data_IF_904605379759
#
_entry.id   IF_904605379759
#
_cell.length_a   1.000
_cell.length_b   1.000
_cell.length_c   1.000
_cell.angle_alpha   90.00
_cell.angle_beta   90.00
_cell.angle_gamma   90.00
#
_symmetry.space_group_name_H-M   'P 1'
#
loop_
_entity.id
_entity.type
_entity.pdbx_description
1 polymer ?
#
# COMPACT_ATOMS: atom_id res chain seq x y z
N UNK A 1 -48.68 1.22 -12.92
CA UNK A 1 -48.05 1.25 -14.14
C UNK A 1 -47.12 0.18 -14.19
N UNK A 2 -46.84 -1.01 -15.04
CA UNK A 2 -45.96 -1.96 -15.22
C UNK A 2 -44.57 -1.11 -15.71
N UNK A 3 -43.58 -1.32 -14.81
CA UNK A 3 -41.84 -1.09 -15.36
C UNK A 3 -41.39 -1.31 -16.07
N UNK A 4 -40.96 -1.18 -17.33
CA UNK A 4 -40.46 -1.99 -18.29
C UNK A 4 -39.47 -2.90 -17.67
N UNK A 5 -39.01 -3.81 -18.34
CA UNK A 5 -37.73 -4.53 -17.99
C UNK A 5 -36.56 -3.46 -18.35
N UNK A 6 -36.35 -2.79 -19.14
CA UNK A 6 -35.91 -1.72 -19.64
C UNK A 6 -35.06 -0.73 -18.63
N UNK A 7 -36.27 -0.22 -18.03
CA UNK A 7 -35.82 0.36 -16.96
C UNK A 7 -35.66 -0.29 -15.28
N UNK A 8 -35.96 -1.57 -15.14
CA UNK A 8 -35.54 -2.05 -14.19
C UNK A 8 -34.03 -2.41 -14.24
N UNK A 9 -33.59 -3.13 -15.64
CA UNK A 9 -32.29 -2.86 -15.85
C UNK A 9 -31.21 -1.31 -15.90
N UNK A 10 -31.73 -0.72 -16.08
CA UNK A 10 -31.38 1.08 -16.23
C UNK A 10 -31.33 1.37 -14.13
N UNK A 11 -32.40 0.61 -13.51
CA UNK A 11 -32.03 0.67 -11.93
C UNK A 11 -30.80 0.57 -11.86
N UNK A 12 -31.12 -0.79 -12.02
CA UNK A 12 -30.04 -1.62 -11.53
C UNK A 12 -28.60 -1.29 -11.76
N UNK A 13 -27.94 -0.70 -12.90
CA UNK A 13 -26.84 -0.22 -13.55
C UNK A 13 -26.68 0.66 -12.62
N UNK A 14 -27.44 1.74 -12.30
CA UNK A 14 -27.45 2.74 -12.07
C UNK A 14 -27.27 2.73 -10.32
N UNK A 15 -27.61 1.66 -9.79
CA UNK A 15 -27.15 1.30 -7.84
C UNK A 15 -25.73 0.45 -7.93
N UNK A 16 -25.49 -0.10 -9.37
CA UNK A 16 -24.56 -0.81 -8.98
C UNK A 16 -22.99 0.24 -9.22
N UNK A 17 -23.62 1.12 -10.61
CA UNK A 17 -22.48 2.40 -10.28
C UNK A 17 -22.44 3.33 -8.80
N UNK A 18 -23.08 3.59 -8.39
CA UNK A 18 -23.82 3.94 -7.18
C UNK A 18 -22.65 3.19 -6.13
N UNK A 19 -23.12 2.21 -6.08
CA UNK A 19 -22.13 1.04 -4.83
C UNK A 19 -20.65 1.11 -5.00
N UNK A 20 -20.31 1.13 -6.57
CA UNK A 20 -19.00 0.78 -6.70
C UNK A 20 -18.21 2.04 -6.35
N UNK A 21 -19.02 3.83 -6.70
CA UNK A 21 -18.19 4.67 -6.02
C UNK A 21 -18.38 5.00 -5.05
N UNK A 22 -19.09 4.35 -3.91
CA UNK A 22 -19.24 4.55 -2.67
C UNK A 22 -17.78 3.44 -2.08
N UNK A 23 -17.32 2.27 -2.87
CA UNK A 23 -16.62 1.30 -2.58
C UNK A 23 -15.16 2.19 -2.97
N UNK A 24 -15.37 2.58 -3.92
CA UNK A 24 -14.04 3.67 -4.35
C UNK A 24 -13.61 4.59 -3.30
N UNK A 25 -14.52 5.12 -3.05
CA UNK A 25 -14.38 6.48 -1.95
C UNK A 25 -13.70 5.98 -0.56
N UNK A 26 -14.49 4.80 0.06
CA UNK A 26 -13.90 4.10 1.09
C UNK A 26 -12.87 3.25 1.05
N UNK A 27 -12.34 3.04 -0.34
CA UNK A 27 -10.72 2.45 -0.57
C UNK A 27 -9.91 3.41 -0.34
N UNK A 28 -10.10 4.27 -0.88
CA UNK A 28 -9.54 6.05 -0.72
C UNK A 28 -9.37 6.17 0.60
N UNK A 29 -10.35 6.38 1.35
CA UNK A 29 -10.42 7.09 2.54
C UNK A 29 -9.34 5.82 3.56
N UNK A 30 -9.26 4.66 3.34
CA UNK A 30 -8.89 3.86 3.90
C UNK A 30 -7.58 3.54 3.64
N UNK A 31 -6.94 3.81 2.61
CA UNK A 31 -5.66 3.87 2.01
C UNK A 31 -4.95 5.22 2.50
N UNK A 32 -5.82 6.43 2.36
CA UNK A 32 -5.01 7.39 3.15
C UNK A 32 -4.93 7.65 4.87
N UNK A 33 -5.80 6.81 5.25
CA UNK A 33 -5.63 6.29 6.88
C UNK A 33 -4.53 6.02 7.43
N UNK A 34 -4.46 4.90 6.59
CA UNK A 34 -3.51 3.99 6.65
C UNK A 34 -1.94 4.41 6.52
N UNK A 35 -1.86 5.13 5.40
CA UNK A 35 -0.47 5.81 4.97
C UNK A 35 -0.06 7.03 6.11
N UNK A 36 -1.20 7.75 6.63
CA UNK A 36 -1.42 8.83 7.84
C UNK A 36 -0.90 8.11 9.07
N UNK A 37 -1.49 7.37 9.31
CA UNK A 37 -1.46 6.39 11.01
C UNK A 37 -0.13 5.89 10.82
N UNK A 38 0.27 5.50 9.52
CA UNK A 38 1.77 4.70 9.76
C UNK A 38 2.86 6.06 9.73
N UNK A 39 2.82 6.87 9.01
CA UNK A 39 3.43 7.98 9.25
C UNK A 39 4.04 8.94 10.42
N UNK A 40 2.90 8.93 11.54
CA UNK A 40 2.62 9.03 12.58
C UNK A 40 2.84 8.25 13.77
N UNK A 41 2.67 6.96 13.38
CA UNK A 41 3.15 5.88 14.52
C UNK A 41 4.88 5.86 14.09
N UNK A 42 5.38 5.96 13.25
CA UNK A 42 6.92 6.15 12.92
C UNK A 42 7.64 7.54 13.13
N UNK A 43 6.64 8.24 13.37
CA UNK A 43 7.27 10.08 13.75
C UNK A 43 8.39 10.39 12.22
N UNK A 44 7.20 10.19 11.25
CA UNK A 44 7.85 10.35 9.66
C UNK A 44 7.67 11.53 9.78
N UNK A 45 8.65 12.73 8.97
CA UNK A 45 7.90 13.97 8.65
C UNK A 45 7.35 13.98 7.23
N UNK A 46 6.12 14.70 7.50
CA UNK A 46 5.07 14.63 6.36
C UNK A 46 5.80 15.10 4.79
N UNK A 47 6.52 15.99 4.70
CA UNK A 47 6.77 16.30 3.19
C UNK A 47 7.96 15.49 3.47
N UNK A 48 8.57 14.20 3.92
CA UNK A 48 9.22 13.27 3.27
C UNK A 48 8.16 12.09 2.63
N UNK A 49 6.91 12.35 2.23
CA UNK A 49 5.95 11.15 1.75
C UNK A 49 5.48 11.84 0.62
N UNK A 50 5.37 10.72 0.35
CA UNK A 50 4.99 11.13 -1.20
C UNK A 50 4.13 9.47 -1.81
N UNK A 51 3.03 9.45 -2.50
CA UNK A 51 2.80 8.38 -3.07
C UNK A 51 3.03 7.88 -4.56
N UNK A 52 2.58 6.58 -4.59
CA UNK A 52 2.97 6.10 -6.21
C UNK A 52 2.75 4.80 -6.36
N UNK A 53 1.89 4.63 -7.86
CA UNK A 53 1.47 3.54 -8.54
C UNK A 53 2.65 2.25 -7.84
N UNK A 54 2.02 0.89 -8.04
CA UNK A 54 2.96 -0.54 -7.66
C UNK A 54 3.47 -0.67 -9.11
N UNK A 55 2.64 -0.47 -9.89
CA UNK A 55 3.12 -1.22 -11.29
C UNK A 55 4.12 0.12 -12.40
N UNK A 56 4.09 1.26 -12.04
CA UNK A 56 4.81 1.81 -12.46
C UNK A 56 6.44 1.94 -12.11
N UNK A 57 6.65 1.45 -13.53
CA UNK A 57 8.69 1.86 -13.50
C UNK A 57 8.68 3.19 -13.75
N UNK A 58 9.37 3.51 -12.67
CA UNK A 58 10.17 5.20 -12.44
C UNK A 58 8.79 6.26 -12.79
N UNK A 59 7.26 5.57 -12.16
CA UNK A 59 6.20 6.98 -12.03
C UNK A 59 6.81 7.74 -11.09
N UNK A 60 6.36 9.03 -11.43
CA UNK A 60 6.50 10.63 -10.70
C UNK A 60 6.20 10.37 -9.53
N UNK A 61 6.55 10.16 -7.81
CA UNK A 61 5.44 10.60 -6.74
C UNK A 61 4.59 11.29 -7.21
N UNK A 62 3.23 11.21 -6.38
CA UNK A 62 2.18 12.18 -6.98
C UNK A 62 1.67 12.40 -5.27
N UNK A 63 1.24 13.63 -5.07
CA UNK A 63 0.73 14.21 -3.77
C UNK A 63 -0.76 13.18 -3.20
N UNK A 64 -1.47 12.77 -4.24
CA UNK A 64 -2.50 12.52 -4.32
C UNK A 64 -2.47 11.12 -4.29
N UNK A 65 -3.58 10.10 -3.38
CA UNK A 65 -3.18 8.74 -2.87
C UNK A 65 -4.12 8.51 -4.11
N UNK A 66 -5.38 8.84 -4.06
CA UNK A 66 -5.99 8.70 -5.40
C UNK A 66 -5.11 7.93 -7.11
N UNK A 67 -4.55 8.92 -7.25
CA UNK A 67 -3.40 8.94 -8.78
C UNK A 67 -2.35 7.56 -8.25
N UNK A 68 -2.04 7.16 -7.00
CA UNK A 68 -1.31 5.79 -6.33
C UNK A 68 -2.21 4.82 -6.25
N UNK A 69 -3.31 4.33 -6.38
CA UNK A 69 -4.21 3.52 -6.34
C UNK A 69 -4.58 2.62 -7.89
N UNK A 70 -4.90 1.64 -7.84
CA UNK A 70 -5.26 0.52 -8.77
C UNK A 70 -6.18 -0.08 -8.40
N UNK A 71 -7.01 -0.59 -8.74
CA UNK A 71 -7.64 -1.82 -8.44
C UNK A 71 -7.32 -2.87 -9.56
N UNK A 72 -7.01 -4.47 -9.11
CA UNK A 72 -6.65 -5.51 -9.60
C UNK A 72 -7.81 -6.19 -9.72
N UNK A 73 -7.71 -7.32 -10.46
CA UNK A 73 -8.13 -8.41 -11.32
C UNK A 73 -8.77 -9.31 -10.48
N UNK A 74 -8.22 -9.51 -9.48
CA UNK A 74 -8.49 -10.34 -7.66
C UNK A 74 -9.00 -9.48 -6.91
N UNK A 75 -9.02 -8.28 -6.92
CA UNK A 75 -10.17 -7.50 -6.34
C UNK A 75 -9.16 -6.96 -5.22
N UNK A 76 -8.40 -6.35 -5.23
CA UNK A 76 -7.09 -6.14 -4.19
C UNK A 76 -6.73 -4.58 -4.83
N UNK A 77 -6.94 -3.26 -4.12
CA UNK A 77 -6.26 -2.22 -3.97
C UNK A 77 -4.77 -2.37 -3.97
N UNK A 78 -4.04 -1.90 -4.56
CA UNK A 78 -2.82 -1.76 -4.79
C UNK A 78 -2.36 -0.19 -4.90
N UNK A 79 -1.36 0.18 -3.82
CA UNK A 79 -0.85 1.25 -3.66
C UNK A 79 0.36 1.21 -2.98
N UNK A 80 1.40 2.11 -3.74
CA UNK A 80 2.71 2.48 -2.68
C UNK A 80 2.63 3.94 -1.83
N UNK A 81 3.59 3.92 -1.18
CA UNK A 81 3.88 5.40 -0.17
C UNK A 81 5.39 5.24 -0.51
N UNK A 82 5.82 6.40 -0.66
CA UNK A 82 7.16 6.89 -0.67
C UNK A 82 7.78 7.38 0.07
N UNK A 83 8.77 6.89 0.97
CA UNK A 83 9.40 7.43 2.45
C UNK A 83 10.88 7.81 2.33
N UNK A 84 10.89 9.24 2.22
CA UNK A 84 12.30 9.74 2.00
C UNK A 84 12.84 10.00 3.48
N UNK A 85 14.35 9.14 3.47
CA UNK A 85 15.32 8.89 4.16
C UNK A 85 16.61 9.84 4.08
N UNK A 86 16.99 10.87 5.32
CA UNK A 86 18.00 11.48 5.17
C UNK A 86 19.07 10.76 6.08
N UNK A 87 20.46 11.21 5.51
CA UNK A 87 21.69 11.07 6.72
C UNK A 87 22.15 12.26 6.35
N UNK A 88 23.45 12.51 7.24
CA UNK A 88 24.61 13.93 7.13
C UNK A 88 25.20 13.11 5.39
N UNK A 89 25.26 12.40 5.22
CA UNK A 89 25.95 12.39 3.69
C UNK A 89 24.86 11.90 2.42
N UNK A 90 23.50 11.69 2.97
CA UNK A 90 22.92 11.83 1.52
C UNK A 90 21.59 11.88 1.67
N UNK A 91 20.68 11.98 0.66
CA UNK A 91 19.30 11.52 0.52
C UNK A 91 18.84 10.26 0.32
N UNK A 92 17.75 9.24 0.57
CA UNK A 92 17.28 7.81 0.21
C UNK A 92 15.93 8.31 -0.17
N UNK A 93 15.24 7.06 -0.74
CA UNK A 93 13.40 6.79 -0.27
C UNK A 93 13.82 5.59 -0.26
N UNK A 94 12.77 4.98 0.41
CA UNK A 94 11.99 3.74 0.61
C UNK A 94 10.75 3.65 0.18
N UNK A 95 10.31 2.51 -0.90
CA UNK A 95 8.73 2.45 -1.17
C UNK A 95 8.43 1.35 -0.63
N UNK A 96 7.56 1.64 0.24
CA UNK A 96 6.12 0.55 1.17
C UNK A 96 5.13 0.41 -0.14
N UNK A 97 5.18 -1.00 -0.17
CA UNK A 97 4.22 -1.69 -1.03
C UNK A 97 3.27 -2.18 -0.38
N UNK A 98 1.54 -2.06 -0.95
CA UNK A 98 0.44 -2.75 0.17
C UNK A 98 -0.33 -3.38 -1.15
N UNK A 99 -1.16 -4.13 -0.86
CA UNK A 99 -2.58 -4.54 -1.15
C UNK A 99 -3.35 -4.81 0.06
N UNK A 100 -4.75 -3.94 -0.31
CA UNK A 100 -6.00 -4.60 0.57
C UNK A 100 -7.30 -4.72 0.26
N UNK A 101 -8.08 -5.14 0.49
CA UNK A 101 -9.71 -5.53 -0.08
C UNK A 101 -10.25 -5.38 1.07
N UNK A 102 -11.38 -4.80 0.96
CA UNK A 102 -12.31 -4.65 1.68
C UNK A 102 -13.00 -5.89 1.89
N UNK A 103 -13.86 -6.65 2.75
CA UNK A 103 -15.02 -7.62 3.10
C UNK A 103 -16.19 -6.86 3.77
N UNK A 104 -17.05 -7.38 3.75
CA UNK A 104 -18.56 -6.84 4.61
C UNK A 104 -17.98 -6.03 5.44
N UNK A 105 -17.26 -6.66 6.47
CA UNK A 105 -16.74 -6.49 7.89
C UNK A 105 -15.41 -6.39 8.06
N UNK A 106 -14.70 -6.50 7.84
CA UNK A 106 -13.22 -6.55 7.46
C UNK A 106 -11.74 -5.50 6.24
N UNK A 107 -11.20 -5.78 6.53
CA UNK A 107 -10.12 -5.21 5.59
C UNK A 107 -9.05 -6.17 5.98
N UNK A 108 -8.90 -6.84 4.41
CA UNK A 108 -7.50 -7.52 4.38
C UNK A 108 -6.64 -6.96 3.54
N UNK A 109 -5.30 -6.97 4.48
CA UNK A 109 -4.28 -5.84 4.20
C UNK A 109 -2.92 -6.77 3.79
N UNK A 110 -2.12 -7.03 2.91
CA UNK A 110 -1.35 -7.71 2.23
C UNK A 110 0.01 -6.69 2.38
N UNK A 111 1.35 -7.27 3.09
CA UNK A 111 2.31 -6.45 2.64
C UNK A 111 3.23 -7.52 1.72
N UNK A 112 3.65 -7.06 0.93
CA UNK A 112 4.21 -7.51 -0.66
C UNK A 112 5.29 -9.22 0.61
N UNK A 113 4.53 -10.31 0.18
CA UNK A 113 5.25 -11.94 0.20
C UNK A 113 4.57 -11.73 1.94
N UNK A 114 4.67 -11.04 3.05
CA UNK A 114 4.26 -11.32 4.25
C UNK A 114 3.22 -12.27 4.38
N UNK A 115 2.64 -12.34 5.57
CA UNK A 115 1.29 -12.99 5.90
C UNK A 115 0.14 -12.08 5.57
N UNK A 116 -1.20 -12.20 5.24
CA UNK A 116 -2.32 -11.20 5.36
C UNK A 116 -3.08 -10.80 6.85
N UNK A 117 -3.05 -9.55 6.93
CA UNK A 117 -3.61 -9.29 8.17
C UNK A 117 -5.15 -8.78 7.80
N UNK A 118 -5.84 -9.09 9.17
CA UNK A 118 -7.14 -9.03 8.89
C UNK A 118 -7.18 -7.84 9.94
N UNK A 119 -8.08 -6.61 9.45
CA UNK A 119 -8.79 -5.73 10.42
C UNK A 119 -10.06 -5.30 10.27
N UNK A 120 -11.16 -5.11 11.56
CA UNK A 120 -12.43 -5.39 11.03
C UNK A 120 -12.64 -3.25 11.28
N UNK A 121 -11.99 -2.75 11.79
CA UNK A 121 -11.38 -1.19 11.20
C UNK A 121 -10.18 -0.59 11.11
N UNK A 122 -9.93 0.79 10.48
CA UNK A 122 -8.29 1.08 10.29
C UNK A 122 -8.39 1.70 11.44
N UNK A 123 -8.20 1.66 12.60
CA UNK A 123 -8.14 1.75 14.33
C UNK A 123 -6.85 2.28 14.51
N UNK A 124 -6.36 3.03 15.18
CA UNK A 124 -4.46 3.28 14.81
C UNK A 124 -4.09 1.85 15.49
N UNK A 125 -5.07 1.00 17.00
CA UNK A 125 -4.36 0.00 17.51
C UNK A 125 -4.57 -1.04 16.68
N UNK A 126 -5.76 -1.31 16.07
CA UNK A 126 -5.83 -2.54 14.80
C UNK A 126 -4.71 -2.45 13.87
N UNK A 127 -4.11 -1.44 13.54
CA UNK A 127 -2.88 -1.22 12.51
C UNK A 127 -1.80 -1.22 12.80
N UNK A 128 -1.41 -1.02 14.35
CA UNK A 128 0.12 -1.67 14.79
C UNK A 128 0.50 -2.53 14.41
N UNK A 129 0.04 -3.44 14.65
CA UNK A 129 1.00 -4.76 14.47
C UNK A 129 1.73 -4.71 13.16
N UNK A 130 0.75 -4.01 12.10
CA UNK A 130 1.27 -4.04 10.32
C UNK A 130 2.61 -2.99 10.56
N UNK A 131 2.06 -1.75 10.94
CA UNK A 131 3.16 -0.89 11.09
C UNK A 131 4.48 -1.40 11.88
N UNK A 132 4.29 -2.27 12.83
CA UNK A 132 5.22 -2.57 13.11
C UNK A 132 5.89 -4.07 12.27
N UNK A 133 5.36 -4.45 11.53
CA UNK A 133 5.79 -5.55 10.62
C UNK A 133 6.72 -4.82 9.46
N UNK A 134 5.85 -3.56 8.75
CA UNK A 134 6.44 -2.33 7.84
C UNK A 134 8.35 -2.34 8.25
N UNK A 135 7.76 -1.42 9.77
CA UNK A 135 9.09 -0.85 10.40
C UNK A 135 10.66 -2.12 10.42
N UNK A 136 10.02 -2.80 11.21
CA UNK A 136 10.67 -4.49 11.18
C UNK A 136 12.06 -4.92 9.78
N UNK A 137 10.64 -4.73 8.75
CA UNK A 137 10.90 -5.53 7.91
C UNK A 137 12.42 -4.69 6.65
N UNK A 138 11.86 -2.96 6.80
CA UNK A 138 12.46 -1.81 6.81
C UNK A 138 14.27 -1.96 7.68
N UNK A 139 14.12 -2.21 8.33
CA UNK A 139 15.50 -1.97 9.42
C UNK A 139 15.84 -3.36 9.03
N UNK A 140 15.47 -4.41 9.09
CA UNK A 140 16.06 -6.05 8.67
C UNK A 140 16.44 -5.28 7.20
N UNK A 141 15.63 -5.22 6.06
CA UNK A 141 16.40 -4.66 4.67
C UNK A 141 17.81 -3.45 4.55
N UNK A 142 17.53 -2.85 5.54
CA UNK A 142 19.28 -1.52 5.63
C UNK A 142 20.06 -2.40 6.24
N UNK A 143 19.75 -2.99 7.72
CA UNK A 143 20.82 -4.05 8.05
C UNK A 143 21.49 -5.52 7.34
N UNK A 144 20.65 -5.82 6.69
CA UNK A 144 21.10 -6.91 5.69
C UNK A 144 21.37 -6.59 4.29
N UNK A 145 21.57 -5.25 3.70
CA UNK A 145 21.19 -4.79 2.41
C UNK A 145 22.70 -4.82 2.54
N UNK A 146 23.60 -4.15 2.83
CA UNK A 146 25.30 -4.41 2.85
C UNK A 146 25.94 -5.37 2.51
N UNK A 147 25.29 -6.63 3.45
CA UNK A 147 25.37 -8.07 3.09
C UNK A 147 25.19 -8.78 2.16
N UNK A 148 24.63 -8.42 1.48
CA UNK A 148 24.00 -9.27 0.30
C UNK A 148 24.37 -7.90 -0.91
N UNK A 149 24.56 -7.06 -0.71
CA UNK A 149 25.61 -6.54 -1.73
C UNK A 149 26.92 -6.89 -1.84
N UNK A 150 27.29 -6.97 -0.93
CA UNK A 150 28.84 -7.60 -0.72
C UNK A 150 28.61 -9.17 -1.15
N UNK A 151 27.75 -10.27 -1.20
CA UNK A 151 27.43 -11.28 -1.30
C UNK A 151 27.20 -11.16 -3.09
N UNK A 152 26.58 -10.55 -3.38
CA UNK A 152 26.29 -10.55 -4.64
C UNK A 152 27.38 -9.71 -5.85
N UNK A 153 28.21 -9.64 -5.23
CA UNK A 153 29.35 -8.91 -6.16
C UNK A 153 29.33 -7.53 -6.84
N UNK A 154 28.68 -6.56 -5.67
CA UNK A 154 28.45 -5.16 -6.02
C UNK A 154 27.59 -4.48 -7.90
N UNK A 155 26.83 -6.04 -7.54
CA UNK A 155 26.07 -4.71 -9.26
C UNK A 155 24.38 -4.65 -8.19
N UNK A 156 25.21 -3.43 -8.45
CA UNK A 156 23.75 -2.03 -8.42
C UNK A 156 22.24 -2.38 -7.43
N UNK A 157 22.60 -2.25 -6.37
CA UNK A 157 21.00 -2.17 -5.55
C UNK A 157 20.42 -1.08 -6.25
N UNK A 158 19.55 -0.79 -7.40
CA UNK A 158 18.46 -0.49 -7.10
C UNK A 158 17.79 -1.15 -6.06
N UNK A 159 17.26 -0.66 -4.62
CA UNK A 159 16.24 -1.52 -3.87
C UNK A 159 14.75 -0.96 -4.34
N UNK A 160 14.04 -1.70 -4.76
CA UNK A 160 12.84 -2.36 -4.54
C UNK A 160 12.84 -2.80 -3.80
N UNK A 161 12.28 -2.94 -1.94
CA UNK A 161 11.86 -3.84 -1.43
C UNK A 161 10.80 -5.01 -2.38
N UNK A 162 11.45 -5.48 -3.38
CA UNK A 162 10.30 -6.68 -3.61
C UNK A 162 10.14 -8.10 -2.66
N UNK A 163 8.94 -8.31 -3.04
CA UNK A 163 8.15 -9.48 -2.15
C UNK A 163 9.11 -10.55 -1.74
N UNK A 164 10.12 -11.07 -2.67
CA UNK A 164 10.78 -12.01 -3.01
C UNK A 164 11.96 -11.64 -1.64
N UNK A 165 12.63 -10.67 -1.77
CA UNK A 165 13.43 -10.39 -0.80
C UNK A 165 13.19 -10.40 0.55
N UNK A 166 11.51 -9.74 0.97
CA UNK A 166 11.55 -9.73 2.10
C UNK A 166 10.76 -11.14 2.32
N UNK A 167 11.03 -11.98 1.60
CA UNK A 167 10.09 -13.85 2.35
C UNK A 167 11.44 -14.34 2.39
N UNK A 168 12.89 -13.65 0.89
CA UNK A 168 14.38 -14.24 1.46
C UNK A 168 14.78 -14.02 3.24
N UNK A 169 14.41 -12.93 4.05
CA UNK A 169 14.70 -12.49 5.04
C UNK A 169 13.85 -12.94 6.07
N UNK A 170 12.73 -13.47 5.77
CA UNK A 170 11.64 -14.32 7.14
C UNK A 170 11.75 -15.49 7.19
N UNK A 171 13.05 -16.21 6.73
CA UNK A 171 13.95 -17.66 7.22
C UNK A 171 15.00 -17.43 7.29
#
# INVERSE_FOLDING_TARGET
MSQSRYQDLCKAFAEARSNFAAYRSESYFFAATFARGFTEYAGWPRENVGYEPVDGVDAEPTQKIEDAMHLDADGFWHFGFRLGLEDPKGKGSLLVRLRFKKLETRYIISLFGAEDFEVAAPTPEALQPIYDAILIAVKRHYAYGLRLFLENGGRGLKIPISAEQLTALAK
#
